data_IF_537920055695
#
_entry.id   IF_537920055695
#
_cell.length_a   1.000
_cell.length_b   1.000
_cell.length_c   1.000
_cell.angle_alpha   90.00
_cell.angle_beta   90.00
_cell.angle_gamma   90.00
#
_symmetry.space_group_name_H-M   'P 1'
#
loop_
_entity.id
_entity.type
_entity.pdbx_description
1 polymer ?
#
# COMPACT_ATOMS: atom_id res chain seq x y z
N UNK A 1 -6.47 -21.04 -1.56
CA UNK A 1 -6.49 -19.27 -1.93
C UNK A 1 -7.64 -19.03 -2.25
N UNK A 2 -8.34 -17.83 -1.80
CA UNK A 2 -9.48 -16.90 -2.02
C UNK A 2 -9.09 -16.37 -4.03
N UNK A 3 -10.26 -16.78 -4.69
CA UNK A 3 -9.93 -16.43 -5.54
C UNK A 3 -10.94 -14.78 -5.53
N UNK A 4 -10.28 -14.12 -6.18
CA UNK A 4 -10.45 -12.98 -6.20
C UNK A 4 -11.41 -12.30 -7.32
N UNK A 5 -10.81 -12.97 -8.41
CA UNK A 5 -11.66 -12.89 -9.59
C UNK A 5 -12.76 -13.23 -9.69
N UNK A 6 -13.17 -14.31 -9.02
CA UNK A 6 -14.84 -14.95 -8.43
C UNK A 6 -15.45 -14.65 -7.43
N UNK A 7 -14.63 -13.67 -6.65
CA UNK A 7 -16.01 -12.26 -5.64
C UNK A 7 -15.47 -11.49 -6.31
N UNK A 8 -15.00 -10.95 -7.10
CA UNK A 8 -15.74 -9.80 -7.94
C UNK A 8 -16.75 -10.22 -8.81
N UNK A 9 -16.59 -11.31 -9.86
CA UNK A 9 -17.86 -11.47 -10.91
C UNK A 9 -19.00 -11.50 -10.09
N UNK A 10 -19.12 -12.18 -8.77
CA UNK A 10 -20.65 -12.19 -7.90
C UNK A 10 -21.26 -11.21 -7.55
N UNK A 11 -20.39 -9.84 -7.09
CA UNK A 11 -20.73 -8.45 -6.77
C UNK A 11 -21.45 -7.44 -7.79
N UNK A 12 -22.07 -7.17 -7.36
CA UNK A 12 -22.58 -5.90 -7.70
C UNK A 12 -21.67 -4.49 -7.89
N UNK A 13 -21.80 -3.54 -8.82
CA UNK A 13 -20.91 -2.51 -8.84
C UNK A 13 -21.02 -1.71 -6.95
N UNK A 14 -21.95 -1.76 -6.93
CA UNK A 14 -22.63 -1.13 -5.54
C UNK A 14 -21.74 -1.84 -4.57
N UNK A 15 -21.86 -3.23 -4.17
CA UNK A 15 -20.98 -3.59 -3.52
C UNK A 15 -19.56 -3.74 -3.39
N UNK A 16 -18.81 -3.54 -4.32
CA UNK A 16 -17.59 -3.32 -4.88
C UNK A 16 -17.27 -1.52 -4.62
N UNK A 17 -17.78 -0.66 -4.70
CA UNK A 17 -17.90 0.24 -4.55
C UNK A 17 -18.31 0.67 -2.45
N UNK A 18 -18.99 -0.28 -2.03
CA UNK A 18 -18.63 -0.22 -0.54
C UNK A 18 -17.53 -0.96 -0.32
N UNK A 19 -16.74 -2.08 -1.18
CA UNK A 19 -15.83 -2.61 -0.28
C UNK A 19 -15.13 -2.72 -1.05
N UNK A 20 -13.78 -1.97 -1.67
CA UNK A 20 -13.14 -1.70 -3.01
C UNK A 20 -11.73 -1.04 -3.02
N UNK A 21 -11.17 -1.09 -3.88
CA UNK A 21 -9.98 -0.33 -3.98
C UNK A 21 -9.73 0.27 -5.43
N UNK A 22 -9.12 1.27 -5.17
CA UNK A 22 -8.89 1.71 -7.02
C UNK A 22 -7.33 2.34 -6.88
N UNK A 23 -6.35 1.76 -8.04
CA UNK A 23 -5.63 1.84 -8.27
C UNK A 23 -5.09 3.50 -8.86
N UNK A 24 -5.07 4.47 -8.44
CA UNK A 24 -4.79 5.64 -9.32
C UNK A 24 -3.44 6.14 -9.73
N UNK A 25 -3.44 6.16 -10.85
CA UNK A 25 -2.06 7.33 -11.37
C UNK A 25 -1.76 8.98 -10.85
N UNK A 26 -1.37 8.83 -10.08
CA UNK A 26 -1.91 10.38 -8.84
C UNK A 26 -0.67 11.29 -10.04
N UNK A 27 -1.35 12.50 -10.85
CA UNK A 27 -0.12 13.36 -11.15
C UNK A 27 0.56 13.80 -10.86
N UNK A 28 1.47 14.71 -11.14
CA UNK A 28 2.44 16.41 -10.50
C UNK A 28 1.15 17.76 -10.51
N UNK A 29 1.28 18.13 -8.96
CA UNK A 29 0.28 19.24 -8.49
C UNK A 29 -0.09 18.54 -7.36
N UNK A 30 -1.26 17.60 -7.54
CA UNK A 30 -2.20 18.16 -6.22
C UNK A 30 -1.70 17.00 -5.46
N UNK A 31 -2.33 17.09 -4.02
CA UNK A 31 -2.00 16.22 -2.56
C UNK A 31 -2.74 15.04 -2.57
N UNK A 32 -1.95 13.80 -2.25
CA UNK A 32 -2.93 12.97 -2.15
C UNK A 32 -3.93 13.12 -1.38
N UNK A 33 -4.48 14.01 -0.35
CA UNK A 33 -5.96 14.01 -0.03
C UNK A 33 -6.92 14.97 -1.27
N UNK A 34 -6.09 15.85 -2.03
CA UNK A 34 -7.04 15.91 -2.95
C UNK A 34 -7.20 15.08 -4.23
N UNK A 35 -6.47 14.16 -4.34
CA UNK A 35 -6.96 12.94 -5.61
C UNK A 35 -8.09 12.01 -4.81
N UNK A 36 -7.80 11.91 -3.21
CA UNK A 36 -8.84 10.89 -2.93
C UNK A 36 -9.89 11.43 -2.18
N UNK A 37 -9.95 13.19 -2.60
CA UNK A 37 -11.48 13.55 -2.33
C UNK A 37 -11.70 13.57 -3.96
N UNK A 38 -11.15 13.96 -4.88
CA UNK A 38 -11.25 13.93 -6.09
C UNK A 38 -12.69 12.18 -6.42
N UNK A 39 -11.20 11.15 -6.43
CA UNK A 39 -12.54 10.09 -6.49
C UNK A 39 -13.77 9.78 -5.09
N UNK A 40 -13.40 10.28 -4.20
CA UNK A 40 -14.52 10.27 -3.45
C UNK A 40 -15.84 10.88 -4.08
N UNK A 41 -15.54 12.15 -4.57
CA UNK A 41 -16.69 13.19 -5.29
C UNK A 41 -17.08 12.50 -6.71
N UNK A 42 -16.42 12.07 -7.87
CA UNK A 42 -16.39 11.76 -8.84
C UNK A 42 -17.35 10.12 -8.78
N UNK A 43 -17.57 8.98 -7.24
CA UNK A 43 -18.04 8.04 -7.31
C UNK A 43 -19.15 8.50 -6.15
N UNK A 44 -19.37 9.85 -6.20
CA UNK A 44 -20.49 9.89 -4.67
C UNK A 44 -20.55 8.83 -3.93
N UNK A 45 -19.00 8.49 -3.21
CA UNK A 45 -18.92 7.83 -2.25
C UNK A 45 -19.31 8.77 -0.69
N UNK A 46 -19.10 8.32 0.40
CA UNK A 46 -19.26 8.42 1.58
C UNK A 46 -17.82 8.87 2.15
N UNK A 47 -16.77 7.90 2.13
CA UNK A 47 -15.81 8.36 2.31
C UNK A 47 -14.84 7.55 1.09
N UNK A 48 -12.88 8.06 1.55
CA UNK A 48 -12.03 7.32 0.93
C UNK A 48 -10.96 7.82 1.52
N UNK A 49 -9.78 6.75 1.38
CA UNK A 49 -8.61 7.06 2.02
C UNK A 49 -7.45 6.54 1.31
N UNK A 50 -6.21 7.07 1.01
CA UNK A 50 -5.54 6.33 0.57
C UNK A 50 -3.76 5.66 1.04
N UNK A 51 -3.66 4.29 0.71
CA UNK A 51 -2.58 3.76 0.95
C UNK A 51 -1.13 4.15 1.17
N UNK A 52 -0.21 5.25 1.63
CA UNK A 52 0.38 5.96 2.12
C UNK A 52 0.59 7.35 1.27
N UNK A 53 0.65 8.43 1.38
CA UNK A 53 1.21 9.73 0.97
C UNK A 53 2.53 9.96 -0.20
N UNK A 54 2.17 10.81 -1.06
CA UNK A 54 3.13 10.72 -1.67
C UNK A 54 2.74 12.74 -2.42
N UNK A 55 4.02 13.49 -1.83
CA UNK A 55 4.09 14.75 -1.87
C UNK A 55 3.57 15.14 -3.27
N UNK A 56 3.50 16.71 -3.09
CA UNK A 56 2.32 17.23 -4.68
C UNK A 56 3.34 16.90 -6.05
N UNK A 57 4.43 16.89 -5.56
CA UNK A 57 5.37 16.77 -7.19
C UNK A 57 5.59 14.91 -7.18
N UNK A 58 5.35 14.39 -6.46
CA UNK A 58 5.73 12.85 -6.92
C UNK A 58 3.97 12.31 -7.35
N UNK A 59 4.82 11.29 -8.41
CA UNK A 59 3.74 10.93 -9.44
C UNK A 59 3.67 9.40 -8.81
N UNK A 60 3.09 8.90 -9.59
CA UNK A 60 2.30 7.49 -9.56
C UNK A 60 1.43 6.62 -8.93
N UNK A 61 1.69 5.21 -8.02
CA UNK A 61 0.51 4.40 -7.63
C UNK A 61 0.25 5.29 -6.31
N UNK A 62 -1.31 5.88 -6.43
CA UNK A 62 -1.76 5.81 -5.10
C UNK A 62 -3.37 5.04 -5.07
N UNK A 63 -3.13 3.65 -4.61
CA UNK A 63 -4.32 3.20 -4.36
C UNK A 63 -4.99 3.86 -3.00
N UNK A 64 -6.39 3.70 -3.57
CA UNK A 64 -7.37 4.46 -2.81
C UNK A 64 -8.36 3.15 -2.38
N UNK A 65 -8.68 3.36 -0.74
CA UNK A 65 -9.44 2.42 -0.06
C UNK A 65 -10.80 3.89 -0.66
N UNK A 66 -12.24 2.59 -0.80
CA UNK A 66 -13.53 3.24 -1.39
C UNK A 66 -14.49 2.97 -0.04
N UNK A 67 -15.07 3.60 0.90
CA UNK A 67 -16.44 3.25 1.78
C UNK A 67 -15.78 2.71 2.73
N UNK A 68 -16.32 1.16 3.47
CA UNK A 68 -15.65 0.37 4.15
C UNK A 68 -14.38 -0.07 4.15
N UNK A 69 -13.68 -0.21 2.87
CA UNK A 69 -12.06 -0.54 2.75
C UNK A 69 -11.36 0.36 3.43
N UNK A 70 -11.63 1.83 3.92
CA UNK A 70 -10.82 2.82 4.31
C UNK A 70 -10.43 2.14 5.62
N UNK A 71 -10.78 0.65 6.60
CA UNK A 71 -10.38 0.20 7.34
C UNK A 71 -9.49 -0.81 7.30
N UNK A 72 -9.41 -1.12 6.05
CA UNK A 72 -7.86 -1.32 5.38
C UNK A 72 -6.52 -0.59 5.36
N UNK A 73 -6.61 0.15 5.36
CA UNK A 73 -5.62 0.99 5.10
C UNK A 73 -4.09 1.10 5.57
N UNK A 74 -4.79 0.47 7.15
CA UNK A 74 -3.57 1.00 8.16
C UNK A 74 -2.99 -0.55 8.00
N UNK A 75 -3.54 -1.57 7.39
CA UNK A 75 -2.63 -3.09 6.94
C UNK A 75 -1.94 -2.58 5.52
N UNK A 76 -1.82 -2.24 4.70
CA UNK A 76 -1.57 -1.71 3.35
C UNK A 76 -0.10 -0.57 4.14
N UNK A 77 -0.24 0.12 4.60
CA UNK A 77 0.79 1.67 4.82
C UNK A 77 2.33 0.80 4.79
N UNK A 78 2.13 -0.13 5.46
CA UNK A 78 3.58 -0.91 6.13
C UNK A 78 3.88 -1.54 4.92
N UNK A 79 3.13 -1.88 4.08
CA UNK A 79 4.10 -2.45 2.39
C UNK A 79 4.76 -1.68 2.00
N UNK A 80 6.28 -2.61 1.53
CA UNK A 80 6.82 -2.29 0.86
C UNK A 80 6.79 -1.02 -0.35
N UNK A 81 7.40 0.01 -0.93
CA UNK A 81 7.24 0.83 -2.01
C UNK A 81 8.47 0.70 -2.81
N UNK A 82 7.99 0.89 -4.09
CA UNK A 82 9.19 1.01 -5.46
C UNK A 82 9.00 2.56 -6.18
N UNK A 83 9.66 2.70 -6.42
CA UNK A 83 10.54 3.93 -6.82
C UNK A 83 11.03 4.22 -7.91
N UNK A 84 10.74 5.07 -9.25
CA UNK A 84 12.12 5.32 -9.97
C UNK A 84 12.32 6.84 -9.64
N UNK A 85 13.31 7.51 -10.14
CA UNK A 85 13.87 8.93 -9.60
C UNK A 85 14.47 9.52 -9.69
N UNK A 86 14.84 10.86 -10.54
CA UNK A 86 16.37 11.30 -10.86
C UNK A 86 16.35 12.42 -9.51
N UNK A 87 17.72 11.95 -9.17
CA UNK A 87 17.99 12.66 -7.99
C UNK A 87 19.45 13.92 -8.84
N UNK A 88 20.14 14.62 -8.39
CA UNK A 88 20.83 15.91 -8.86
C UNK A 88 21.84 16.10 -7.98
N UNK A 89 23.22 15.51 -8.03
CA UNK A 89 24.46 15.88 -7.14
C UNK A 89 25.07 17.43 -7.40
N UNK A 90 25.56 18.11 -6.26
CA UNK A 90 25.52 19.79 -6.90
C UNK A 90 26.91 19.69 -7.11
N UNK A 91 27.91 18.82 -6.90
CA UNK A 91 29.09 18.94 -7.15
C UNK A 91 29.59 17.13 -8.13
N UNK A 92 30.72 17.08 -8.74
CA UNK A 92 31.01 15.89 -9.43
C UNK A 92 31.40 14.89 -8.73
N UNK A 93 30.77 13.61 -8.62
CA UNK A 93 32.03 12.95 -7.80
C UNK A 93 32.28 11.67 -8.71
N UNK A 94 33.24 10.55 -8.06
CA UNK A 94 33.46 9.98 -8.98
C UNK A 94 32.16 8.80 -8.81
N UNK A 95 31.96 7.64 -9.64
CA UNK A 95 31.46 6.89 -9.78
C UNK A 95 31.80 5.66 -9.15
N UNK A 96 32.68 5.42 -8.46
CA UNK A 96 33.22 4.73 -7.11
C UNK A 96 32.81 4.91 -5.74
N UNK A 97 33.02 6.32 -5.81
CA UNK A 97 32.68 6.97 -4.51
C UNK A 97 30.90 7.36 -3.82
N UNK A 98 30.13 7.65 -5.50
CA UNK A 98 28.91 7.38 -5.67
C UNK A 98 28.14 5.78 -5.27
N UNK A 99 28.78 4.62 -5.62
CA UNK A 99 28.22 3.03 -5.49
C UNK A 99 28.76 3.28 -4.15
N UNK A 100 29.37 3.50 -3.48
CA UNK A 100 30.23 3.56 -1.85
C UNK A 100 29.31 4.02 -0.86
N UNK A 101 28.91 5.20 -1.50
CA UNK A 101 27.79 5.81 -0.58
C UNK A 101 25.73 5.35 -0.65
N UNK A 102 25.74 4.55 -2.06
CA UNK A 102 24.55 4.06 -2.12
C UNK A 102 24.72 2.58 -1.15
N UNK A 103 25.68 1.51 -1.63
CA UNK A 103 25.64 0.65 -1.05
C UNK A 103 25.80 0.87 1.01
N UNK A 104 26.36 2.16 1.34
CA UNK A 104 26.18 2.21 2.89
C UNK A 104 24.80 2.92 2.90
N UNK A 105 23.25 3.33 2.69
CA UNK A 105 22.33 3.37 2.41
C UNK A 105 21.87 2.56 2.03
N UNK A 106 22.13 1.50 1.34
CA UNK A 106 21.10 0.38 1.51
C UNK A 106 21.45 -0.58 2.23
N UNK A 107 20.17 -1.22 2.79
CA UNK A 107 19.86 -2.38 4.18
C UNK A 107 19.23 -1.21 5.04
N UNK A 108 19.60 -1.24 6.31
CA UNK A 108 19.01 -0.89 7.85
C UNK A 108 19.59 0.61 7.54
N UNK A 109 19.16 1.61 7.67
CA UNK A 109 19.19 3.20 8.06
C UNK A 109 18.53 3.37 9.40
N UNK A 110 18.90 5.04 9.56
CA UNK A 110 18.59 5.38 10.42
C UNK A 110 17.76 6.82 9.90
N UNK A 111 16.43 6.91 9.52
CA UNK A 111 15.56 8.37 9.51
C UNK A 111 14.77 9.27 10.62
N UNK A 112 15.81 10.47 10.53
CA UNK A 112 14.63 11.60 10.93
C UNK A 112 13.53 11.92 10.04
N UNK A 113 12.21 11.70 10.13
CA UNK A 113 11.47 12.59 9.52
C UNK A 113 11.19 13.71 9.35
N UNK A 114 10.56 14.13 8.24
CA UNK A 114 10.92 15.58 8.07
C UNK A 114 10.32 16.31 8.60
N UNK A 115 10.57 17.85 8.53
CA UNK A 115 9.81 18.98 9.60
C UNK A 115 8.11 18.78 9.40
N UNK A 116 8.25 18.36 8.09
CA UNK A 116 6.89 19.15 7.38
C UNK A 116 5.73 17.81 7.66
N UNK A 117 6.34 16.64 7.99
CA UNK A 117 5.75 15.62 8.36
C UNK A 117 4.77 15.35 9.06
N UNK A 118 3.55 14.64 8.58
CA UNK A 118 2.18 14.67 10.07
C UNK A 118 2.62 13.47 10.77
N UNK A 119 3.69 13.00 10.88
CA UNK A 119 4.24 12.07 11.91
C UNK A 119 5.17 12.13 13.35
N UNK A 120 4.87 12.04 14.28
CA UNK A 120 6.03 12.20 15.55
C UNK A 120 6.70 12.01 15.08
N UNK A 121 8.21 13.17 15.13
CA UNK A 121 9.56 13.74 14.70
C UNK A 121 10.55 12.64 15.88
N UNK A 122 10.72 11.33 15.93
CA UNK A 122 11.56 10.72 16.19
C UNK A 122 12.21 10.14 14.90
N UNK A 123 13.48 9.56 15.47
CA UNK A 123 13.91 8.85 14.66
C UNK A 123 13.69 7.79 14.61
N UNK A 124 13.86 6.36 13.30
CA UNK A 124 13.05 5.62 12.89
C UNK A 124 13.79 4.47 12.29
N UNK A 125 14.12 3.76 12.24
CA UNK A 125 14.74 2.58 11.38
C UNK A 125 14.18 2.28 10.10
N UNK A 126 14.75 2.21 8.99
CA UNK A 126 13.86 2.14 7.70
C UNK A 126 14.81 1.09 6.92
N UNK A 127 14.32 -0.04 5.91
CA UNK A 127 15.31 -0.54 5.33
C UNK A 127 15.00 0.06 3.55
N UNK A 128 16.29 0.28 3.22
CA UNK A 128 16.60 0.08 1.86
C UNK A 128 16.84 -1.36 1.56
N UNK A 129 15.81 -1.98 0.20
CA UNK A 129 16.21 -2.66 0.52
C UNK A 129 17.07 -3.33 -1.31
N UNK A 130 16.99 -2.31 -1.88
CA UNK A 130 17.96 -1.92 -3.11
C UNK A 130 17.85 -0.80 -3.92
N UNK A 131 19.14 -0.28 -3.95
CA UNK A 131 19.42 1.08 -5.21
C UNK A 131 19.98 0.89 -6.18
N UNK A 132 19.27 1.27 -7.32
CA UNK A 132 19.97 0.67 -8.32
C UNK A 132 20.09 1.90 -9.54
N UNK A 133 21.55 2.74 -9.85
CA UNK A 133 21.97 3.20 -10.81
C UNK A 133 21.10 3.06 -12.14
N UNK A 134 20.43 3.09 -12.76
CA UNK A 134 19.43 2.68 -13.82
C UNK A 134 20.52 3.76 -15.07
N UNK A 135 20.65 5.37 -14.88
CA UNK A 135 21.61 6.15 -16.18
C UNK A 135 22.30 7.22 -15.09
N UNK A 136 23.68 7.51 -15.77
CA UNK A 136 23.86 9.18 -15.39
C UNK A 136 24.04 9.94 -16.72
N UNK A 137 23.75 11.56 -16.22
CA UNK A 137 23.81 12.51 -17.19
C UNK A 137 24.30 13.65 -16.19
N UNK A 138 26.03 13.55 -16.42
CA UNK A 138 26.52 14.65 -15.92
C UNK A 138 26.51 14.40 -14.55
N UNK A 139 25.68 15.55 -14.20
CA UNK A 139 24.70 15.30 -11.75
C UNK A 139 23.79 14.59 -11.93
N UNK A 140 23.25 14.42 -12.69
CA UNK A 140 21.96 14.20 -12.71
C UNK A 140 22.05 12.00 -12.79
N UNK A 141 21.20 11.83 -11.92
CA UNK A 141 21.10 10.57 -11.97
C UNK A 141 19.72 9.60 -11.71
N UNK A 142 19.74 8.91 -13.22
CA UNK A 142 18.39 8.51 -12.66
C UNK A 142 18.69 6.75 -12.14
N UNK A 143 17.39 6.80 -10.91
CA UNK A 143 17.62 5.27 -10.32
C UNK A 143 16.35 5.07 -9.64
N UNK A 144 16.04 3.35 -9.39
CA UNK A 144 15.31 2.43 -9.07
C UNK A 144 15.72 2.29 -7.47
N UNK A 145 14.63 2.42 -6.85
CA UNK A 145 15.06 1.57 -5.37
C UNK A 145 13.57 1.24 -4.86
N UNK A 146 13.65 0.15 -4.03
CA UNK A 146 12.75 -0.55 -3.53
C UNK A 146 13.43 -0.27 -1.83
N UNK A 147 12.05 -0.21 -1.08
CA UNK A 147 12.17 0.94 0.43
C UNK A 147 11.29 0.19 1.18
N UNK A 148 10.88 0.13 2.54
CA UNK A 148 10.22 -0.21 3.32
C UNK A 148 9.02 0.95 3.71
N UNK A 149 8.51 0.68 3.63
CA UNK A 149 6.93 1.50 4.01
C UNK A 149 7.33 2.41 4.65
N UNK A 150 7.37 3.95 4.80
CA UNK A 150 7.22 4.94 5.54
C UNK A 150 9.13 5.66 5.70
N UNK A 151 9.76 4.73 4.12
CA UNK A 151 10.92 5.82 4.25
C UNK A 151 10.74 6.69 3.33
N UNK A 152 11.35 8.13 3.55
CA UNK A 152 11.03 8.90 2.78
C UNK A 152 12.14 9.25 2.00
N UNK A 153 12.44 8.87 0.82
CA UNK A 153 13.14 9.46 -0.60
C UNK A 153 13.96 10.44 -0.64
N UNK A 154 13.19 11.68 -0.63
CA UNK A 154 13.94 12.59 -0.97
C UNK A 154 14.80 12.81 0.81
N UNK A 155 14.59 12.43 1.83
CA UNK A 155 16.04 12.39 2.86
C UNK A 155 16.79 11.62 2.69
N UNK A 156 16.34 10.45 1.72
CA UNK A 156 17.74 9.40 1.61
C UNK A 156 18.81 9.84 0.72
N UNK A 157 18.10 10.90 -0.06
CA UNK A 157 19.17 11.26 -1.28
C UNK A 157 19.28 12.51 -0.71
N UNK A 158 19.07 13.29 0.27
CA UNK A 158 19.56 14.39 0.56
C UNK A 158 20.97 14.19 1.83
N UNK A 159 20.77 13.17 2.53
CA UNK A 159 21.53 12.43 3.24
C UNK A 159 22.59 11.90 2.51
N UNK A 160 22.54 10.91 1.51
CA UNK A 160 23.48 10.58 0.50
C UNK A 160 24.55 11.60 -0.04
N UNK A 161 23.96 12.61 -0.30
CA UNK A 161 24.52 13.89 -0.55
C UNK A 161 25.24 14.52 0.05
N UNK A 162 24.62 14.65 1.57
CA UNK A 162 25.65 14.55 2.80
C UNK A 162 27.03 14.06 2.47
N UNK A 163 26.71 12.69 2.72
CA UNK A 163 27.49 12.01 3.22
C UNK A 163 28.44 11.48 2.44
N UNK A 164 28.61 12.39 0.54
CA UNK A 164 29.34 12.23 -0.20
C UNK A 164 30.07 13.64 -0.11
N UNK A 165 29.57 14.69 0.86
CA UNK A 165 30.31 16.21 1.15
C UNK A 165 29.84 16.81 -0.19
N UNK A 166 28.91 16.90 -0.77
CA UNK A 166 28.60 17.32 -2.21
C UNK A 166 27.17 18.17 -2.10
N UNK A 167 26.53 17.66 -1.34
CA UNK A 167 25.25 17.36 -1.68
C UNK A 167 24.12 17.20 -2.39
N UNK A 168 22.88 16.39 -2.33
CA UNK A 168 22.05 16.51 -3.27
C UNK A 168 20.45 16.55 -3.39
N UNK A 169 19.67 16.58 -3.90
CA UNK A 169 18.18 16.78 -4.12
C UNK A 169 17.81 15.62 -5.04
N UNK A 170 16.58 15.43 -4.91
CA UNK A 170 15.40 14.76 -5.58
C UNK A 170 14.59 16.06 -7.01
N UNK A 171 15.13 16.06 -8.05
CA UNK A 171 14.59 16.22 -8.92
C UNK A 171 13.07 15.83 -8.87
N UNK A 172 13.19 14.68 -9.76
CA UNK A 172 11.87 14.31 -9.95
C UNK A 172 11.11 12.47 -9.03
N UNK A 173 10.51 11.97 -9.03
CA UNK A 173 10.54 10.90 -8.04
C UNK A 173 9.07 10.43 -8.53
N UNK A 174 8.85 9.50 -9.07
CA UNK A 174 7.56 8.27 -9.18
C UNK A 174 7.23 7.14 -8.93
N UNK A 175 6.26 7.02 -7.91
CA UNK A 175 6.11 5.46 -7.39
C UNK A 175 5.69 4.87 -8.34
N UNK A 176 6.26 3.34 -8.69
CA UNK A 176 5.98 2.81 -9.44
C UNK A 176 4.82 1.51 -8.99
N UNK A 177 5.44 0.99 -7.43
CA UNK A 177 4.79 -0.49 -6.67
C UNK A 177 4.58 0.50 -5.36
N UNK A 178 3.16 0.01 -4.62
CA UNK A 178 2.59 0.03 -3.30
C UNK A 178 2.47 -0.63 -2.94
N UNK A 179 3.05 -1.73 -2.23
CA UNK A 179 2.92 -3.12 -1.80
C UNK A 179 2.58 -3.93 -3.23
N UNK A 180 1.08 -4.74 -2.90
CA UNK A 180 0.60 -5.75 -4.49
C UNK A 180 0.31 -4.93 -5.09
N UNK A 181 0.16 -3.55 -5.67
CA UNK A 181 -0.26 -2.21 -6.64
C UNK A 181 1.04 -2.16 -7.20
N UNK A 182 0.62 -1.79 -8.16
CA UNK A 182 1.69 -1.59 -9.87
C UNK A 182 1.37 -0.63 -10.27
N UNK A 183 2.07 0.21 -11.13
CA UNK A 183 1.62 0.65 -12.11
C UNK A 183 0.79 -0.25 -13.55
N UNK A 184 2.00 -1.24 -13.94
CA UNK A 184 1.42 -1.74 -15.26
C UNK A 184 1.34 -3.11 -14.93
N UNK A 185 0.17 -3.22 -13.48
CA UNK A 185 -0.46 -4.44 -13.05
C UNK A 185 -1.30 -4.91 -14.30
N UNK A 186 -1.10 -6.20 -14.63
CA UNK A 186 -2.23 -7.03 -15.93
C UNK A 186 -3.46 -7.00 -15.51
N UNK A 187 -4.05 -6.86 -14.55
CA UNK A 187 -5.54 -6.90 -14.32
C UNK A 187 -5.37 -5.89 -13.45
N UNK A 188 -5.33 -4.62 -12.61
CA UNK A 188 -5.21 -3.97 -11.77
C UNK A 188 -4.11 -2.67 -12.27
N UNK A 189 -4.31 -2.09 -13.35
CA UNK A 189 -3.26 -1.01 -13.62
C UNK A 189 -3.65 0.20 -12.63
N UNK A 190 -2.47 1.07 -12.72
CA UNK A 190 -2.75 2.54 -12.14
C UNK A 190 -3.79 2.95 -13.34
N UNK A 191 -5.38 3.88 -12.85
CA UNK A 191 -5.68 4.63 -14.02
C UNK A 191 -5.21 6.11 -13.26
N UNK A 192 -5.65 6.76 -14.50
CA UNK A 192 -5.03 8.34 -14.81
C UNK A 192 -6.84 8.87 -13.67
N UNK A 193 -6.85 10.28 -13.83
CA UNK A 193 -8.10 11.03 -13.19
C UNK A 193 -9.22 10.37 -14.43
N UNK A 194 -8.73 11.29 -15.71
CA UNK A 194 -9.52 10.91 -16.65
C UNK A 194 -9.77 9.66 -17.20
N UNK A 195 -9.43 8.78 -17.29
CA UNK A 195 -9.74 7.17 -17.20
C UNK A 195 -10.94 6.94 -15.84
N UNK A 196 -10.97 7.37 -14.68
CA UNK A 196 -11.59 7.26 -14.19
C UNK A 196 -13.26 8.24 -14.08
N UNK A 197 -13.10 9.03 -14.73
CA UNK A 197 -14.46 10.23 -15.29
C UNK A 197 -14.54 9.36 -16.25
N UNK A 198 -14.53 8.57 -16.96
CA UNK A 198 -14.90 7.86 -18.23
C UNK A 198 -15.57 6.51 -17.68
N UNK A 199 -14.86 5.72 -16.74
CA UNK A 199 -15.60 4.70 -16.06
C UNK A 199 -16.34 5.04 -15.47
N UNK A 200 -16.99 5.88 -14.68
CA UNK A 200 -18.00 6.39 -13.80
C UNK A 200 -19.36 6.60 -15.30
N UNK A 201 -18.77 6.77 -16.59
CA UNK A 201 -20.13 6.82 -17.12
C UNK A 201 -20.90 5.34 -17.72
N UNK A 202 -20.05 4.36 -17.49
CA UNK A 202 -19.96 3.26 -17.78
C UNK A 202 -20.37 2.29 -16.64
N UNK A 203 -20.79 1.38 -16.56
CA UNK A 203 -21.06 0.22 -15.25
C UNK A 203 -19.98 -0.87 -15.23
N UNK A 204 -19.84 -1.53 -16.72
CA UNK A 204 -18.50 -2.82 -16.75
C UNK A 204 -17.46 -1.80 -16.94
N UNK A 205 -16.87 -0.94 -17.27
CA UNK A 205 -15.55 -0.22 -17.07
C UNK A 205 -15.44 0.58 -15.39
N UNK A 206 -16.69 0.33 -14.92
CA UNK A 206 -16.11 1.25 -13.52
C UNK A 206 -16.12 -0.39 -12.72
N UNK A 207 -16.73 -1.40 -12.98
CA UNK A 207 -16.51 -2.51 -12.60
C UNK A 207 -14.56 -2.95 -12.52
N UNK A 208 -14.63 -2.78 -14.03
CA UNK A 208 -12.92 -3.52 -14.46
C UNK A 208 -12.18 -2.57 -13.58
N UNK A 209 -12.06 -1.53 -13.61
CA UNK A 209 -11.40 -0.74 -12.20
C UNK A 209 -11.21 -0.71 -10.99
N UNK A 210 -12.45 -0.96 -10.49
CA UNK A 210 -12.42 -1.44 -9.05
C UNK A 210 -11.75 -2.70 -8.85
N UNK A 211 -10.98 -2.97 -7.77
CA UNK A 211 -10.13 -3.95 -6.73
C UNK A 211 -10.86 -4.16 -5.86
N UNK A 212 -11.44 -5.89 -5.40
CA UNK A 212 -12.28 -5.78 -4.46
C UNK A 212 -11.35 -5.98 -2.85
N UNK A 213 -11.76 -5.29 -1.80
CA UNK A 213 -11.30 -5.16 -0.52
C UNK A 213 -10.50 -6.58 -0.44
N UNK A 214 -11.25 -8.14 -0.60
CA UNK A 214 -10.89 -9.31 -0.62
C UNK A 214 -9.31 -9.21 -1.03
N UNK A 215 -8.56 -8.56 -1.59
CA UNK A 215 -7.17 -8.99 -2.20
C UNK A 215 -6.66 -8.50 -1.20
N UNK A 216 -6.94 -8.09 0.23
CA UNK A 216 -5.83 -7.80 1.43
C UNK A 216 -5.75 -9.60 1.32
N UNK A 217 -6.11 -10.53 1.21
CA UNK A 217 -5.63 -12.17 1.67
C UNK A 217 -4.77 -11.83 0.12
N UNK A 218 -4.14 -11.54 -0.22
CA UNK A 218 -2.69 -11.73 -1.03
C UNK A 218 -1.73 -10.76 0.02
N UNK A 219 -1.49 -10.32 0.74
CA UNK A 219 -0.96 -9.61 1.91
C UNK A 219 -1.20 -10.50 3.40
N UNK A 220 -2.03 -11.18 3.66
CA UNK A 220 -2.03 -11.68 5.03
C UNK A 220 -2.32 -12.83 4.64
N UNK A 221 -1.72 -13.78 5.76
CA UNK A 221 -2.24 -15.09 5.28
C UNK A 221 -3.54 -15.74 5.29
N UNK A 222 -4.56 -15.94 4.66
CA UNK A 222 -5.67 -16.57 4.28
C UNK A 222 -6.10 -17.34 5.75
N UNK A 223 -7.40 -17.44 6.48
CA UNK A 223 -7.82 -18.52 7.16
C UNK A 223 -9.30 -18.54 7.06
N UNK A 224 -9.76 -19.84 6.94
CA UNK A 224 -10.88 -20.42 6.47
C UNK A 224 -11.63 -21.23 8.33
N UNK A 225 -12.83 -19.99 8.58
CA UNK A 225 -13.61 -20.54 9.53
C UNK A 225 -14.81 -21.29 9.39
N UNK A 226 -15.32 -22.13 9.78
CA UNK A 226 -16.73 -22.72 9.84
C UNK A 226 -17.83 -21.84 9.66
N UNK A 227 -18.80 -22.23 8.78
CA UNK A 227 -20.03 -21.31 8.34
C UNK A 227 -20.57 -20.71 9.75
N UNK A 228 -21.41 -21.80 10.79
CA UNK A 228 -21.51 -22.07 11.88
C UNK A 228 -21.04 -20.66 12.77
N UNK A 229 -19.89 -20.45 12.98
CA UNK A 229 -19.01 -19.58 13.78
C UNK A 229 -19.44 -18.21 12.53
N UNK A 230 -19.75 -18.34 11.56
CA UNK A 230 -19.28 -16.73 11.38
C UNK A 230 -20.36 -15.73 12.21
N UNK A 231 -21.71 -15.96 12.17
CA UNK A 231 -22.51 -15.18 12.92
C UNK A 231 -21.96 -14.16 13.98
N UNK A 232 -21.52 -15.01 14.82
CA UNK A 232 -21.03 -15.08 15.87
C UNK A 232 -19.35 -14.08 15.91
N UNK A 233 -18.67 -14.24 15.06
CA UNK A 233 -17.41 -13.27 14.46
C UNK A 233 -17.25 -12.61 14.22
N UNK A 234 -18.33 -12.27 13.23
CA UNK A 234 -19.05 -11.08 12.59
C UNK A 234 -19.49 -9.95 13.42
N UNK A 235 -19.92 -10.43 14.91
CA UNK A 235 -20.18 -9.38 16.10
C UNK A 235 -19.34 -9.02 16.72
N UNK A 236 -17.68 -9.39 16.36
CA UNK A 236 -16.65 -8.71 16.97
C UNK A 236 -16.24 -9.91 18.00
N UNK A 237 -16.78 -11.36 18.33
CA UNK A 237 -16.14 -12.45 18.99
C UNK A 237 -14.82 -12.94 18.32
N UNK A 238 -13.73 -13.49 19.28
CA UNK A 238 -12.71 -14.28 18.89
C UNK A 238 -13.11 -15.29 18.55
N UNK A 239 -12.02 -15.69 17.59
CA UNK A 239 -12.06 -16.81 16.97
C UNK A 239 -11.48 -18.08 17.88
N UNK A 240 -12.18 -19.11 17.94
CA UNK A 240 -11.50 -20.53 18.84
C UNK A 240 -10.82 -21.56 17.59
N UNK A 241 -9.96 -22.21 18.30
CA UNK A 241 -9.00 -23.62 17.71
C UNK A 241 -10.21 -24.00 16.94
N UNK A 242 -11.71 -24.55 17.81
CA UNK A 242 -12.74 -25.57 17.01
C UNK A 242 -13.44 -24.43 15.65
N UNK A 243 -13.35 -23.04 16.11
CA UNK A 243 -13.89 -22.51 14.61
C UNK A 243 -13.30 -22.10 13.07
N UNK A 244 -11.86 -23.27 13.22
CA UNK A 244 -11.69 -23.32 12.29
C UNK A 244 -11.80 -24.84 11.36
N UNK A 245 -11.75 -24.27 9.94
CA UNK A 245 -11.84 -25.64 9.07
C UNK A 245 -10.86 -26.42 9.01
N UNK A 246 -9.63 -25.97 9.00
CA UNK A 246 -8.29 -26.87 9.07
C UNK A 246 -7.55 -26.04 10.22
N UNK A 247 -7.00 -27.13 11.05
CA UNK A 247 -5.88 -26.60 12.19
C UNK A 247 -4.85 -25.91 11.45
N UNK A 248 -4.54 -24.77 11.73
CA UNK A 248 -3.22 -24.06 10.70
C UNK A 248 -2.55 -23.51 11.55
N UNK A 249 -1.16 -23.26 12.35
CA UNK A 249 0.36 -23.13 12.43
C UNK A 249 1.07 -21.64 12.30
N UNK A 250 0.13 -20.51 13.19
CA UNK A 250 0.74 -19.48 12.72
C UNK A 250 0.90 -18.87 14.04
N UNK A 251 2.63 -17.77 14.16
CA UNK A 251 3.01 -17.94 15.32
C UNK A 251 2.11 -16.70 15.64
N UNK A 252 1.97 -16.56 16.74
CA UNK A 252 1.58 -15.14 17.70
C UNK A 252 1.71 -14.03 17.08
N UNK A 253 1.02 -12.33 17.70
CA UNK A 253 1.00 -11.77 16.70
C UNK A 253 0.77 -11.27 15.67
N UNK A 254 0.80 -12.37 14.63
CA UNK A 254 0.87 -12.46 12.90
C UNK A 254 -0.59 -11.98 12.46
N UNK A 255 -1.16 -11.07 12.18
CA UNK A 255 -2.37 -10.61 11.18
C UNK A 255 -2.69 -12.43 10.05
N UNK A 256 -3.57 -12.25 10.27
CA UNK A 256 -4.34 -13.33 9.31
C UNK A 256 -5.73 -12.41 8.80
N UNK A 257 -6.06 -12.58 7.18
CA UNK A 257 -7.25 -12.22 6.51
C UNK A 257 -8.13 -13.84 6.76
N UNK A 258 -9.70 -13.52 7.79
CA UNK A 258 -10.63 -14.31 7.57
C UNK A 258 -11.62 -14.38 6.50
N UNK A 259 -11.84 -15.68 6.25
CA UNK A 259 -12.92 -15.88 5.50
C UNK A 259 -13.83 -17.18 5.53
N UNK A 260 -15.23 -17.07 5.06
CA UNK A 260 -15.88 -18.37 5.66
C UNK A 260 -16.33 -18.41 3.65
N UNK A 261 -16.18 -19.61 3.34
CA UNK A 261 -15.80 -19.94 1.83
C UNK A 261 -15.23 -18.74 1.17
N UNK A 262 -16.39 -18.09 0.06
CA UNK A 262 -15.85 -16.71 -0.87
C UNK A 262 -16.21 -15.67 0.36
N UNK A 263 -16.80 -15.87 1.63
CA UNK A 263 -17.15 -14.36 2.05
C UNK A 263 -15.81 -13.68 2.96
N UNK A 264 -15.56 -12.66 2.75
CA UNK A 264 -14.45 -12.06 3.97
C UNK A 264 -15.46 -11.95 4.59
N UNK A 265 -14.66 -12.20 6.06
CA UNK A 265 -15.49 -12.05 7.77
C UNK A 265 -14.55 -10.57 8.29
N UNK A 266 -13.01 -10.39 7.90
CA UNK A 266 -12.41 -9.48 8.76
C UNK A 266 -10.58 -10.22 8.69
N UNK A 267 -9.83 -8.50 9.58
CA UNK A 267 -8.45 -8.58 9.89
C UNK A 267 -8.60 -9.39 11.32
N UNK A 268 -7.66 -10.18 11.93
CA UNK A 268 -7.58 -10.78 12.80
C UNK A 268 -6.14 -10.78 13.31
N UNK A 269 -6.00 -11.11 14.88
CA UNK A 269 -4.16 -10.89 14.93
C UNK A 269 -4.33 -12.03 16.20
N UNK A 270 -3.44 -13.05 15.59
CA UNK A 270 -3.91 -14.20 16.67
C UNK A 270 -2.63 -13.94 17.74
N UNK A 271 -3.48 -14.67 18.43
CA UNK A 271 -3.27 -15.12 20.14
C UNK A 271 -2.51 -16.26 20.61
N UNK A 272 -2.77 -17.16 20.38
CA UNK A 272 -2.54 -18.06 20.68
C UNK A 272 -2.61 -18.75 22.11
N UNK A 273 -3.74 -18.06 22.52
CA UNK A 273 -3.69 -18.20 24.17
C UNK A 273 -5.14 -19.00 24.21
N UNK A 274 -4.67 -20.22 24.84
CA UNK A 274 -5.75 -21.38 25.20
C UNK A 274 -6.35 -22.19 24.21
N UNK A 275 -8.05 -22.04 24.31
CA UNK A 275 -8.54 -22.10 22.96
C UNK A 275 -8.52 -21.01 22.33
N UNK A 276 -8.53 -19.79 22.21
CA UNK A 276 -8.66 -18.72 21.62
C UNK A 276 -7.47 -18.81 20.92
N UNK A 277 -7.56 -18.69 19.17
CA UNK A 277 -6.76 -18.75 18.12
C UNK A 277 -6.58 -17.14 17.62
N UNK A 278 -7.35 -16.13 17.69
CA UNK A 278 -7.30 -14.66 17.08
C UNK A 278 -8.23 -14.06 17.88
N UNK A 279 -8.09 -12.66 17.99
CA UNK A 279 -9.00 -11.37 18.27
C UNK A 279 -8.78 -10.32 16.99
N UNK A 280 -9.94 -9.78 16.45
CA UNK A 280 -10.72 -9.07 15.99
C UNK A 280 -9.98 -7.72 15.97
N UNK A 281 -9.00 -7.25 14.60
CA UNK A 281 -8.24 -5.76 14.46
C UNK A 281 -9.99 -5.25 14.01
N UNK A 282 -10.18 -5.57 12.82
CA UNK A 282 -11.56 -5.60 12.18
C UNK A 282 -12.24 -6.31 11.58
N UNK A 283 -13.72 -6.12 11.35
CA UNK A 283 -14.58 -7.36 11.22
C UNK A 283 -15.69 -6.13 10.05
N UNK A 284 -15.63 -6.86 8.60
CA UNK A 284 -16.61 -6.54 7.79
C UNK A 284 -17.92 -7.15 8.03
N UNK A 285 -18.86 -6.09 9.08
CA UNK A 285 -20.22 -6.57 9.10
C UNK A 285 -21.01 -6.61 7.83
N UNK A 286 -22.00 -7.18 7.41
CA UNK A 286 -22.82 -7.46 6.57
C UNK A 286 -23.56 -5.51 6.61
N UNK A 287 -24.02 -5.58 5.34
CA UNK A 287 -25.08 -4.16 5.01
C UNK A 287 -26.18 -4.58 5.65
#
# INVERSE_FOLDING_TARGET
MIDIEKIKSKKTVKELLEFGIINIDKPSGPTSFDISDFVRKTLGLRKTSHFGTLDPKVTGVLPIALNRACKLTGFFLGEDKEYVGIMRIHEPVSLDDLKKAIKNFTGKIKQLPPVKSRVARVVREREIKSFEILEIDGQDILFKTEVQGGTYIRKLIHDMGESLGVGAHMLELRRIRAGIFKEDDEKYPSISLYELENAVKDEERLREIIIPGEVISKVYQEIQIKEESATRILRGQPIYNKDLVNAVKIEKDNLVSVFTMDKFIGMFRVVSEDEIFAKPEFVLQPI
#
